data_IF_082558941665
#
_entry.id   IF_082558941665
#
_cell.length_a   1.000
_cell.length_b   1.000
_cell.length_c   1.000
_cell.angle_alpha   90.00
_cell.angle_beta   90.00
_cell.angle_gamma   90.00
#
_symmetry.space_group_name_H-M   'P 1'
#
loop_
_entity.id
_entity.type
_entity.pdbx_description
1 polymer ?
#
# COMPACT_ATOMS: atom_id res chain seq x y z
N UNK A 1 -20.32 -31.41 38.00
CA UNK A 1 -21.27 -30.40 37.63
C UNK A 1 -20.58 -30.03 36.46
N UNK A 2 -21.13 -30.84 34.85
CA UNK A 2 -20.35 -30.53 33.43
C UNK A 2 -20.98 -29.45 32.56
N UNK A 3 -20.52 -28.30 32.53
CA UNK A 3 -21.16 -27.71 31.59
C UNK A 3 -21.00 -27.93 30.12
N UNK A 4 -22.05 -28.01 29.29
CA UNK A 4 -22.56 -28.24 27.97
C UNK A 4 -21.35 -27.39 26.97
N UNK A 5 -20.54 -27.95 26.15
CA UNK A 5 -19.76 -27.23 25.50
C UNK A 5 -21.22 -26.51 24.20
N UNK A 6 -20.96 -25.66 24.10
CA UNK A 6 -21.68 -24.83 22.57
C UNK A 6 -21.16 -25.75 21.74
N UNK A 7 -22.17 -26.10 20.87
CA UNK A 7 -21.52 -26.65 19.37
C UNK A 7 -21.94 -25.18 18.70
N UNK A 8 -21.18 -24.68 18.08
CA UNK A 8 -22.03 -23.44 16.94
C UNK A 8 -22.03 -23.64 15.68
N UNK A 9 -23.53 -24.40 15.61
CA UNK A 9 -23.71 -24.56 14.04
C UNK A 9 -23.76 -23.43 13.06
N UNK A 10 -22.88 -23.45 12.21
CA UNK A 10 -22.68 -23.03 10.88
C UNK A 10 -23.68 -23.70 9.82
N UNK A 11 -24.63 -22.82 9.73
CA UNK A 11 -25.37 -23.03 8.48
C UNK A 11 -25.07 -22.18 7.20
N UNK A 12 -24.40 -23.28 6.41
CA UNK A 12 -23.89 -22.78 5.31
C UNK A 12 -24.73 -22.86 4.02
N UNK A 13 -25.20 -21.55 3.63
CA UNK A 13 -26.28 -21.43 2.72
C UNK A 13 -25.83 -21.72 1.10
N UNK A 14 -26.29 -21.91 0.15
CA UNK A 14 -25.96 -21.51 -1.55
C UNK A 14 -25.08 -20.34 -1.28
N UNK A 15 -25.94 -19.22 -0.84
CA UNK A 15 -25.01 -18.25 -1.30
C UNK A 15 -23.78 -17.93 -1.09
N UNK A 16 -23.94 -18.41 0.81
CA UNK A 16 -22.31 -18.20 1.54
C UNK A 16 -21.54 -19.22 0.60
N UNK A 17 -21.86 -20.46 -0.45
CA UNK A 17 -20.76 -21.25 -0.98
C UNK A 17 -20.35 -20.65 -2.37
N UNK A 18 -21.53 -19.84 -2.74
CA UNK A 18 -21.02 -19.03 -4.17
C UNK A 18 -20.44 -17.66 -3.99
N UNK A 19 -20.57 -17.31 -3.01
CA UNK A 19 -19.25 -15.61 -2.07
C UNK A 19 -18.01 -16.18 -2.03
N UNK A 20 -18.12 -17.74 -1.33
CA UNK A 20 -16.58 -18.29 -1.01
C UNK A 20 -15.94 -18.94 -2.17
N UNK A 21 -16.99 -19.36 -3.40
CA UNK A 21 -16.66 -19.77 -4.83
C UNK A 21 -15.49 -18.24 -5.58
N UNK A 22 -16.67 -17.53 -5.35
CA UNK A 22 -16.04 -16.46 -5.99
C UNK A 22 -14.76 -15.38 -5.53
N UNK A 23 -14.16 -15.50 -4.18
CA UNK A 23 -13.43 -15.29 -3.71
C UNK A 23 -12.01 -16.57 -3.69
N UNK A 24 -12.35 -17.39 -4.16
CA UNK A 24 -11.39 -18.57 -5.03
C UNK A 24 -10.33 -17.52 -5.43
N UNK A 25 -8.96 -18.10 -5.13
CA UNK A 25 -7.58 -17.08 -5.34
C UNK A 25 -7.40 -18.14 -7.07
N UNK A 26 -7.74 -17.35 -7.87
CA UNK A 26 -6.55 -17.81 -9.27
C UNK A 26 -5.76 -17.10 -9.46
N UNK A 27 -4.45 -18.19 -10.53
CA UNK A 27 -3.04 -17.36 -11.03
C UNK A 27 -3.77 -16.82 -12.32
N UNK A 28 -3.33 -16.08 -13.08
CA UNK A 28 -3.45 -15.52 -14.35
C UNK A 28 -2.28 -14.99 -15.07
N UNK A 29 -1.81 -14.97 -16.16
CA UNK A 29 -0.70 -14.03 -16.60
C UNK A 29 -1.32 -12.58 -17.49
N UNK A 30 -0.75 -12.10 -17.31
CA UNK A 30 -1.33 -10.44 -18.20
C UNK A 30 0.18 -9.70 -19.10
N UNK A 31 -0.38 -9.44 -20.38
CA UNK A 31 1.09 -8.84 -20.66
C UNK A 31 1.24 -7.86 -20.18
N UNK A 32 1.71 -6.78 -19.29
CA UNK A 32 2.45 -5.19 -18.50
C UNK A 32 2.94 -4.69 -19.14
N UNK A 33 3.27 -3.48 -19.02
CA UNK A 33 4.44 -2.01 -18.98
C UNK A 33 5.27 -2.61 -17.34
N UNK A 34 6.36 -2.52 -17.78
CA UNK A 34 7.45 -2.63 -16.42
C UNK A 34 6.43 -1.06 -15.41
N UNK A 35 6.38 -0.03 -15.94
CA UNK A 35 5.68 0.79 -14.97
C UNK A 35 4.25 0.21 -14.28
N UNK A 36 3.28 -0.67 -15.15
CA UNK A 36 2.38 -1.07 -14.20
C UNK A 36 2.70 -2.15 -13.10
N UNK A 37 3.58 -3.17 -13.35
CA UNK A 37 4.19 -3.86 -12.84
C UNK A 37 4.81 -3.48 -11.80
N UNK A 38 5.48 -2.34 -11.47
CA UNK A 38 6.39 -1.65 -10.54
C UNK A 38 5.14 -0.83 -9.53
N UNK A 39 3.97 -0.32 -10.56
CA UNK A 39 3.52 1.01 -9.90
C UNK A 39 2.48 -0.13 -8.87
N UNK A 40 2.22 -1.35 -9.36
CA UNK A 40 1.23 -2.61 -8.51
C UNK A 40 1.87 -2.69 -6.98
N UNK A 41 3.27 -3.29 -7.27
CA UNK A 41 4.40 -3.81 -6.63
C UNK A 41 4.45 -2.40 -5.10
N UNK A 42 4.60 -1.32 -5.82
CA UNK A 42 5.14 -0.11 -4.62
C UNK A 42 3.71 0.21 -4.34
N UNK A 43 2.59 0.58 -4.38
CA UNK A 43 1.54 0.82 -4.04
C UNK A 43 0.81 -0.28 -2.71
N UNK A 44 0.55 -1.96 -3.48
CA UNK A 44 0.73 -2.81 -2.11
C UNK A 44 1.22 -2.85 -1.27
N UNK A 45 3.07 -2.47 -1.48
CA UNK A 45 3.79 -2.49 -0.04
C UNK A 45 3.18 -1.04 0.53
N UNK A 46 3.18 0.26 -0.10
CA UNK A 46 2.59 1.33 0.69
C UNK A 46 0.97 0.94 1.91
N UNK A 47 0.09 0.89 0.84
CA UNK A 47 -0.84 0.53 1.79
C UNK A 47 -0.81 -0.59 2.61
N UNK A 48 -0.14 -1.22 2.64
CA UNK A 48 0.35 -2.64 3.80
C UNK A 48 -0.63 -3.69 2.84
N UNK A 49 -1.31 -3.85 1.80
CA UNK A 49 -2.08 -4.49 1.60
C UNK A 49 -1.38 -5.81 0.77
N UNK A 50 -1.98 -6.91 0.14
CA UNK A 50 -1.23 -7.90 -0.52
C UNK A 50 -1.90 -7.18 -2.09
N UNK A 51 -0.84 -7.72 -2.67
CA UNK A 51 -1.08 -7.61 -4.18
C UNK A 51 -1.92 -7.60 -4.64
N UNK A 52 -2.74 -9.43 -4.40
CA UNK A 52 -3.88 -9.85 -5.01
C UNK A 52 -5.15 -8.69 -4.44
N UNK A 53 -5.35 -8.40 -3.46
CA UNK A 53 -6.28 -6.98 -2.69
C UNK A 53 -6.52 -6.01 -3.86
N UNK A 54 -5.46 -5.85 -3.84
CA UNK A 54 -5.12 -3.73 -4.60
C UNK A 54 -5.69 -4.73 -6.39
N UNK A 55 -5.43 -5.53 -6.61
CA UNK A 55 -5.57 -6.17 -8.42
C UNK A 55 -7.22 -6.37 -8.24
N UNK A 56 -7.52 -6.64 -7.07
CA UNK A 56 -8.79 -7.55 -7.31
C UNK A 56 -10.07 -5.84 -7.26
N UNK A 57 -9.19 -4.81 -6.03
CA UNK A 57 -10.29 -3.81 -5.65
C UNK A 57 -10.06 -2.93 -7.08
N UNK A 58 -8.71 -2.90 -7.90
CA UNK A 58 -8.88 -2.02 -9.22
C UNK A 58 -9.81 -2.34 -10.39
N UNK A 59 -9.84 -3.88 -10.25
CA UNK A 59 -11.14 -4.31 -11.29
C UNK A 59 -12.37 -4.87 -11.19
N UNK A 60 -12.69 -4.60 -9.80
CA UNK A 60 -14.32 -4.48 -9.23
C UNK A 60 -14.92 -3.80 -10.26
N UNK A 61 -14.32 -2.68 -9.93
CA UNK A 61 -15.35 -1.97 -10.89
C UNK A 61 -15.99 -1.81 -12.41
N UNK A 62 -16.66 -2.81 -12.72
CA UNK A 62 -16.82 -3.00 -13.50
C UNK A 62 -17.42 -2.15 -14.56
N UNK A 63 -18.09 -0.92 -14.00
CA UNK A 63 -18.47 0.54 -14.94
C UNK A 63 -16.93 0.96 -15.31
N UNK A 64 -16.34 1.44 -14.47
CA UNK A 64 -14.60 1.66 -15.20
C UNK A 64 -14.39 0.93 -16.08
N UNK A 65 -14.41 -0.03 -15.93
CA UNK A 65 -13.79 -1.24 -17.08
C UNK A 65 -14.71 -1.31 -17.86
N UNK A 66 -15.40 -0.93 -18.22
CA UNK A 66 -16.70 -0.73 -19.68
C UNK A 66 -16.65 0.44 -20.13
N UNK A 67 -15.80 1.74 -19.47
CA UNK A 67 -15.87 3.14 -19.84
C UNK A 67 -14.22 2.85 -20.41
N UNK A 68 -13.28 1.93 -20.00
CA UNK A 68 -11.78 2.13 -20.68
C UNK A 68 -11.83 0.98 -21.59
N UNK A 69 -13.04 0.08 -21.90
CA UNK A 69 -13.13 -1.00 -22.78
C UNK A 69 -14.36 0.13 -24.07
N UNK A 70 -15.09 1.17 -24.34
CA UNK A 70 -15.65 1.79 -25.08
C UNK A 70 -14.59 3.18 -26.00
N UNK A 71 -13.56 3.23 -24.67
CA UNK A 71 -12.53 4.49 -24.54
C UNK A 71 -10.94 3.69 -25.59
N UNK A 72 -11.01 2.78 -25.17
CA UNK A 72 -9.97 1.73 -26.11
C UNK A 72 -9.74 1.72 -27.74
N UNK A 73 -8.36 2.84 -28.03
CA UNK A 73 -8.32 2.73 -29.38
C UNK A 73 -6.75 1.40 -29.23
N UNK A 74 -6.09 2.12 -28.51
CA UNK A 74 -4.50 1.65 -28.56
C UNK A 74 -4.17 1.14 -27.01
N UNK A 75 -3.15 0.47 -26.74
CA UNK A 75 -2.85 0.76 -25.30
C UNK A 75 -1.69 1.46 -24.93
N UNK A 76 -1.92 2.18 -23.47
CA UNK A 76 -1.09 3.32 -23.27
C UNK A 76 0.25 3.30 -23.67
N UNK A 77 1.15 4.34 -23.72
CA UNK A 77 2.34 3.69 -24.18
C UNK A 77 2.81 2.90 -25.37
N UNK A 78 4.70 3.21 -25.67
CA UNK A 78 5.34 2.62 -26.40
C UNK A 78 6.39 1.07 -25.76
N UNK A 79 5.84 0.82 -24.59
CA UNK A 79 6.66 0.50 -23.68
C UNK A 79 6.41 -0.76 -24.02
N UNK A 80 7.95 -2.20 -23.62
CA UNK A 80 7.74 -3.38 -23.60
C UNK A 80 7.40 -4.40 -22.60
N UNK A 81 6.49 -4.62 -22.78
CA UNK A 81 5.01 -5.34 -22.69
C UNK A 81 5.65 -7.16 -22.07
N UNK A 82 6.06 -7.22 -20.33
CA UNK A 82 6.42 -8.26 -19.95
C UNK A 82 5.32 -8.89 -18.96
N UNK A 83 5.53 -10.67 -19.57
CA UNK A 83 4.56 -11.04 -19.07
C UNK A 83 4.36 -11.80 -17.88
N UNK A 84 3.65 -10.93 -16.85
CA UNK A 84 3.45 -11.69 -15.13
C UNK A 84 2.93 -12.11 -15.15
N UNK A 85 2.91 -13.08 -14.16
CA UNK A 85 1.32 -14.19 -13.56
C UNK A 85 1.20 -13.38 -12.18
N UNK A 86 -0.02 -13.21 -11.56
CA UNK A 86 -0.62 -12.33 -11.10
C UNK A 86 -1.94 -13.34 -10.45
N UNK A 87 -2.26 -13.31 -9.05
CA UNK A 87 -3.03 -14.25 -8.19
C UNK A 87 -4.45 -13.23 -8.39
N UNK A 88 -4.99 -13.09 -8.48
CA UNK A 88 -6.26 -12.58 -8.08
C UNK A 88 -7.91 -13.53 -7.98
N UNK A 89 -8.79 -12.90 -7.13
CA UNK A 89 -10.10 -13.78 -6.93
C UNK A 89 -10.59 -14.15 -8.67
N UNK A 90 -11.22 -15.29 -8.68
CA UNK A 90 -12.33 -15.88 -9.55
C UNK A 90 -13.36 -14.99 -10.53
N UNK A 91 -13.93 -13.99 -9.33
CA UNK A 91 -14.83 -12.89 -9.51
C UNK A 91 -14.29 -12.23 -10.85
N UNK A 92 -12.82 -11.50 -10.32
CA UNK A 92 -12.32 -10.55 -10.69
C UNK A 92 -11.84 -11.27 -12.41
N UNK A 93 -11.24 -12.42 -12.12
CA UNK A 93 -11.18 -12.93 -13.85
C UNK A 93 -12.82 -12.73 -14.39
N UNK A 94 -13.53 -13.50 -13.97
CA UNK A 94 -14.80 -13.64 -14.89
C UNK A 94 -15.22 -12.36 -15.30
N UNK A 95 -15.36 -10.98 -14.73
CA UNK A 95 -15.48 -9.95 -14.98
C UNK A 95 -14.98 -9.38 -16.08
N UNK A 96 -13.33 -9.29 -15.82
CA UNK A 96 -12.17 -9.54 -17.26
C UNK A 96 -12.87 -9.43 -18.00
N UNK A 97 -13.45 -11.17 -18.25
CA UNK A 97 -13.47 -11.81 -19.52
C UNK A 97 -14.64 -11.40 -19.97
N UNK A 98 -15.66 -10.87 -19.52
CA UNK A 98 -17.08 -10.28 -19.84
C UNK A 98 -16.90 -9.19 -20.39
N UNK A 99 -16.34 -8.42 -19.78
CA UNK A 99 -15.88 -7.11 -20.30
C UNK A 99 -15.26 -7.05 -21.54
N UNK A 100 -14.21 -7.83 -21.47
CA UNK A 100 -13.37 -8.18 -22.51
C UNK A 100 -13.71 -8.69 -23.97
N UNK A 101 -14.30 -9.71 -23.67
CA UNK A 101 -15.30 -10.55 -24.51
C UNK A 101 -16.43 -9.48 -25.06
N UNK A 102 -17.29 -8.61 -24.51
CA UNK A 102 -18.61 -7.64 -25.08
C UNK A 102 -17.93 -6.56 -25.69
N UNK A 103 -16.74 -6.03 -25.73
CA UNK A 103 -16.43 -4.74 -25.68
C UNK A 103 -15.25 -5.39 -26.84
N UNK A 104 -14.64 -6.53 -26.78
CA UNK A 104 -13.76 -6.94 -27.91
C UNK A 104 -12.23 -6.43 -27.60
N UNK A 105 -12.08 -6.09 -26.58
CA UNK A 105 -10.87 -5.49 -25.52
C UNK A 105 -10.23 -5.81 -25.54
N UNK A 106 -8.74 -6.23 -25.38
CA UNK A 106 -7.92 -6.94 -24.90
C UNK A 106 -7.68 -6.84 -22.83
N UNK A 107 -7.62 -8.45 -22.21
CA UNK A 107 -7.91 -8.47 -20.86
C UNK A 107 -6.58 -7.34 -20.42
N UNK A 108 -5.46 -7.72 -20.98
CA UNK A 108 -4.11 -7.24 -20.77
C UNK A 108 -4.77 -4.94 -20.49
N UNK A 109 -4.86 -5.20 -21.55
CA UNK A 109 -5.52 -3.54 -21.78
C UNK A 109 -6.37 -3.10 -20.81
N UNK A 110 -7.29 -3.82 -20.26
CA UNK A 110 -8.51 -2.98 -18.73
C UNK A 110 -7.77 -3.05 -17.79
N UNK A 111 -6.59 -4.04 -17.88
CA UNK A 111 -5.67 -4.35 -16.47
C UNK A 111 -4.82 -2.70 -16.45
N UNK A 112 -3.92 -2.74 -17.54
CA UNK A 112 -2.85 -1.54 -17.81
C UNK A 112 -3.58 0.08 -17.09
N UNK A 113 -4.81 0.15 -17.94
CA UNK A 113 -5.76 1.25 -18.08
C UNK A 113 -5.97 1.80 -16.57
N UNK A 114 -6.65 0.36 -15.85
CA UNK A 114 -7.16 0.43 -14.46
C UNK A 114 -5.67 0.92 -13.30
N UNK A 115 -5.08 0.05 -13.53
CA UNK A 115 -3.47 0.61 -13.01
C UNK A 115 -3.04 1.90 -13.05
N UNK A 116 -2.78 2.91 -14.58
CA UNK A 116 -2.90 3.87 -15.24
C UNK A 116 -3.76 4.80 -14.48
N UNK A 117 -4.93 4.41 -13.96
CA UNK A 117 -5.97 5.66 -13.40
C UNK A 117 -5.01 5.82 -11.89
N UNK A 118 -4.70 4.94 -11.07
CA UNK A 118 -3.95 5.14 -9.96
C UNK A 118 -2.26 5.78 -9.83
N UNK A 119 -2.11 6.00 -11.17
CA UNK A 119 -0.72 6.53 -11.39
C UNK A 119 -0.69 8.01 -10.73
N UNK A 120 -1.02 8.99 -10.85
CA UNK A 120 -1.44 10.58 -10.55
C UNK A 120 -1.35 10.49 -9.01
N UNK A 121 -2.09 9.29 -8.19
CA UNK A 121 -2.48 9.00 -6.34
C UNK A 121 -0.83 8.53 -6.32
N UNK A 122 0.08 8.08 -6.93
CA UNK A 122 1.18 7.33 -6.41
C UNK A 122 2.48 8.51 -6.77
N UNK A 123 2.19 9.59 -7.94
CA UNK A 123 2.68 10.76 -7.84
C UNK A 123 2.53 11.15 -6.12
N UNK A 124 1.26 12.18 -6.53
CA UNK A 124 0.69 12.67 -4.98
C UNK A 124 1.30 11.84 -3.92
N UNK A 125 1.68 10.61 -3.47
CA UNK A 125 1.97 10.17 -2.17
C UNK A 125 3.35 10.23 -2.30
N UNK A 126 4.00 9.88 -3.28
CA UNK A 126 5.66 10.44 -3.72
C UNK A 126 5.99 11.75 -2.95
N UNK A 127 5.54 13.01 -3.22
CA UNK A 127 5.53 13.85 -3.18
C UNK A 127 5.62 14.11 -1.27
N UNK A 128 4.57 13.25 -1.05
CA UNK A 128 4.24 13.28 0.55
C UNK A 128 4.82 12.81 1.03
N UNK A 129 5.71 11.80 0.41
CA UNK A 129 6.56 10.93 1.40
C UNK A 129 7.87 11.74 1.93
N UNK A 130 7.91 12.41 0.15
CA UNK A 130 9.49 13.61 0.31
C UNK A 130 9.65 14.37 1.48
N UNK A 131 8.28 15.19 1.61
CA UNK A 131 8.23 16.01 2.56
C UNK A 131 8.14 15.63 3.93
N UNK A 132 7.64 14.16 4.22
CA UNK A 132 7.67 13.13 5.67
C UNK A 132 8.92 13.37 5.67
N UNK A 133 10.01 12.77 4.61
CA UNK A 133 11.74 12.41 4.74
C UNK A 133 12.16 13.63 5.25
N UNK A 134 11.83 15.07 4.94
CA UNK A 134 12.40 15.87 5.13
C UNK A 134 12.15 16.55 6.44
N UNK A 135 10.61 16.67 6.98
CA UNK A 135 10.45 16.45 8.82
C UNK A 135 11.15 15.35 9.57
N UNK A 136 11.14 14.04 9.11
CA UNK A 136 11.99 13.22 10.08
C UNK A 136 13.68 13.23 10.05
N UNK A 137 14.11 14.07 9.14
CA UNK A 137 15.59 14.70 8.84
C UNK A 137 15.09 15.93 9.75
N UNK A 138 14.57 16.38 9.77
CA UNK A 138 14.51 17.76 10.80
C UNK A 138 14.14 17.29 12.25
N UNK A 139 13.69 16.39 12.77
CA UNK A 139 13.24 15.31 13.72
C UNK A 139 15.07 14.88 14.41
N UNK A 140 15.52 14.40 13.53
CA UNK A 140 16.66 13.73 13.77
C UNK A 140 17.72 14.62 14.43
N UNK A 141 17.60 15.85 13.37
CA UNK A 141 18.59 16.88 13.89
C UNK A 141 18.24 17.60 15.28
N UNK A 142 16.64 18.22 15.87
CA UNK A 142 16.15 18.39 17.16
C UNK A 142 16.53 17.22 18.37
N UNK A 143 16.25 15.94 17.82
CA UNK A 143 17.28 14.92 18.66
C UNK A 143 18.76 14.83 19.00
N UNK A 144 19.63 15.72 18.28
CA UNK A 144 21.03 15.67 18.38
C UNK A 144 21.13 16.92 19.24
N UNK A 145 20.41 18.28 18.63
CA UNK A 145 20.32 19.50 19.57
C UNK A 145 19.87 19.40 21.33
N UNK A 146 18.77 18.52 21.12
CA UNK A 146 18.69 18.04 22.61
C UNK A 146 19.20 17.55 23.36
N UNK A 147 20.04 16.55 22.73
CA UNK A 147 21.17 15.75 23.70
C UNK A 147 22.53 16.71 23.90
N UNK A 148 22.68 17.47 23.31
CA UNK A 148 23.82 18.56 22.88
C UNK A 148 23.72 19.25 24.13
N UNK A 149 22.27 20.40 24.21
CA UNK A 149 22.12 21.16 25.08
C UNK A 149 21.89 20.39 26.70
N UNK A 150 21.26 19.12 26.75
CA UNK A 150 21.51 18.17 27.85
C UNK A 150 22.90 17.87 28.11
N UNK A 151 23.65 17.67 27.50
CA UNK A 151 25.20 17.70 28.17
C UNK A 151 25.83 19.03 28.26
N UNK A 152 25.70 19.95 27.41
CA UNK A 152 26.01 21.63 27.94
C UNK A 152 25.43 21.71 29.35
N UNK A 153 23.94 21.50 29.70
CA UNK A 153 23.48 21.59 31.09
C UNK A 153 24.01 20.98 32.15
N UNK A 154 24.07 19.58 32.18
CA UNK A 154 24.75 18.90 33.05
C UNK A 154 26.50 19.37 33.01
N UNK A 155 26.80 19.41 32.41
CA UNK A 155 28.39 20.28 32.63
C UNK A 155 28.19 21.56 33.26
N UNK A 156 27.36 22.25 33.25
CA UNK A 156 27.25 23.58 33.98
C UNK A 156 26.65 23.58 35.47
N UNK A 157 25.75 22.78 35.31
CA UNK A 157 24.69 22.61 36.56
C UNK A 157 24.44 21.47 37.32
N UNK A 158 25.08 20.84 36.82
CA UNK A 158 24.92 19.08 37.44
C UNK A 158 23.76 18.27 37.46
N UNK A 159 23.88 16.95 37.48
CA UNK A 159 22.83 16.15 37.05
C UNK A 159 22.02 16.35 37.88
N UNK A 160 21.88 16.51 39.59
CA UNK A 160 20.33 16.91 40.35
C UNK A 160 19.92 18.00 40.04
N UNK A 161 20.27 19.03 38.86
CA UNK A 161 19.55 20.22 38.76
C UNK A 161 18.05 20.04 38.37
N UNK A 162 17.01 20.77 38.51
CA UNK A 162 16.06 20.62 37.96
C UNK A 162 15.53 21.13 36.59
N UNK A 163 16.58 21.68 36.17
CA UNK A 163 16.40 21.98 34.57
C UNK A 163 16.94 20.80 33.62
N UNK A 164 17.85 20.85 34.34
CA UNK A 164 18.62 19.04 34.36
C UNK A 164 17.82 18.24 33.38
N UNK A 165 16.99 17.57 34.56
CA UNK A 165 15.75 16.80 34.68
C UNK A 165 15.14 16.90 33.56
N UNK A 166 14.46 18.21 33.41
CA UNK A 166 13.28 18.50 32.54
C UNK A 166 14.03 18.13 30.80
N UNK A 167 15.45 18.62 30.53
CA UNK A 167 16.04 18.43 29.79
C UNK A 167 16.17 16.72 29.10
N UNK A 168 16.42 15.67 29.92
CA UNK A 168 16.35 14.32 30.18
C UNK A 168 14.96 14.49 29.66
N UNK A 169 13.97 14.72 30.14
CA UNK A 169 13.17 14.40 29.65
C UNK A 169 11.92 14.34 28.35
N UNK A 170 13.08 15.91 28.12
CA UNK A 170 12.94 16.00 26.78
C UNK A 170 13.88 15.08 25.34
N UNK A 171 15.13 15.12 25.53
CA UNK A 171 15.95 14.48 25.06
C UNK A 171 15.69 12.68 25.00
N UNK A 172 14.71 12.31 26.22
CA UNK A 172 14.26 10.87 25.67
C UNK A 172 12.74 11.39 24.75
N UNK A 173 11.90 11.94 25.04
CA UNK A 173 11.01 12.42 24.33
C UNK A 173 11.01 12.34 22.86
N UNK A 174 12.00 13.17 22.21
CA UNK A 174 12.24 13.20 21.02
C UNK A 174 12.98 12.29 20.56
N UNK A 175 14.10 11.45 21.01
CA UNK A 175 14.37 10.01 20.32
C UNK A 175 13.58 9.43 20.66
N UNK A 176 12.70 9.31 21.42
CA UNK A 176 11.52 7.88 21.37
C UNK A 176 10.75 8.19 20.13
N UNK A 177 10.28 9.45 19.94
CA UNK A 177 9.43 10.05 18.64
C UNK A 177 10.43 9.97 17.71
N UNK A 178 11.84 10.78 17.41
CA UNK A 178 12.69 9.78 15.95
C UNK A 178 12.32 8.25 15.79
N UNK A 179 12.54 7.34 16.92
CA UNK A 179 12.14 6.02 17.11
C UNK A 179 10.80 5.49 15.76
N UNK A 180 9.89 6.19 16.60
CA UNK A 180 8.49 5.75 15.90
C UNK A 180 8.27 6.15 14.78
N UNK A 181 8.85 7.17 14.05
CA UNK A 181 8.72 7.97 12.86
C UNK A 181 9.50 6.68 12.09
N UNK A 182 10.79 6.88 12.45
CA UNK A 182 11.51 5.88 11.67
C UNK A 182 10.73 4.34 10.97
N UNK A 183 10.68 3.67 12.50
CA UNK A 183 9.80 2.35 12.12
C UNK A 183 8.57 2.84 11.30
N UNK A 184 7.73 3.87 11.12
CA UNK A 184 7.03 4.31 10.10
C UNK A 184 7.43 4.24 8.35
N UNK A 185 8.38 5.33 8.68
CA UNK A 185 8.94 5.50 7.21
C UNK A 185 9.66 4.21 6.48
N UNK A 186 10.56 3.38 7.35
CA UNK A 186 10.92 1.98 7.17
C UNK A 186 9.45 0.89 6.17
N UNK A 187 8.24 1.47 6.51
CA UNK A 187 7.01 0.46 6.14
C UNK A 187 6.89 0.69 5.06
N UNK A 188 7.05 2.16 4.73
CA UNK A 188 7.18 3.08 3.34
C UNK A 188 8.06 3.34 2.19
N UNK A 189 9.38 2.40 2.45
CA UNK A 189 9.78 1.97 1.55
C UNK A 189 9.78 2.00 0.36
N UNK A 190 10.80 2.31 -0.81
CA UNK A 190 10.06 1.72 -2.19
C UNK A 190 9.39 3.24 -2.69
N UNK A 191 8.92 3.55 -2.60
CA UNK A 191 8.02 4.94 -2.86
C UNK A 191 8.71 5.58 -3.76
N UNK A 192 10.10 6.23 -3.16
CA UNK A 192 11.14 6.97 -3.75
C UNK A 192 11.71 6.52 -5.57
N UNK A 193 11.98 5.28 -5.56
CA UNK A 193 12.38 4.60 -6.72
C UNK A 193 11.25 4.04 -7.75
N UNK A 194 10.00 4.70 -7.63
CA UNK A 194 9.21 4.94 -8.86
C UNK A 194 8.86 6.05 -9.39
#
# INVERSE_FOLDING_TARGET
MTRPKSFIHLEFTEESSARLRGHQSVRTTFKLSERSINALSVLAGQLGIKQKSLFDHLVEDVQALKTIAREFETFPGDGQRVAKTYVISRKTLENLEKVSTKYNTPRDALVEFSIERILPLIEQEKEKYARRMKIARQLGELAVESRQLLQEAIEELGEDDHLVQELVSVARSTMAARQRVDAYLHKAKGIEDF
#
